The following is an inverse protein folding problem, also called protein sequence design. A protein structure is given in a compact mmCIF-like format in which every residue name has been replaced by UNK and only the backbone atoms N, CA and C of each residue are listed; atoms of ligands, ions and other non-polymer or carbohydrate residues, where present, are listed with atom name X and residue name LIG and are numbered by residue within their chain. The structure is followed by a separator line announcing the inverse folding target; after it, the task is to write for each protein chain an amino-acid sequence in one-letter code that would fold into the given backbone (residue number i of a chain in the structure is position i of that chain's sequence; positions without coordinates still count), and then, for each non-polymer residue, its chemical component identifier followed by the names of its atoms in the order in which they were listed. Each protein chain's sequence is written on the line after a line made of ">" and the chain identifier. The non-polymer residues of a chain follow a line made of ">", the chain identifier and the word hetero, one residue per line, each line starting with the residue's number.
data_IF_479689470715
#
_entry.id   IF_479689470715
#
_cell.length_a   1.000
_cell.length_b   1.000
_cell.length_c   1.000
_cell.angle_alpha   90.00
_cell.angle_beta   90.00
_cell.angle_gamma   90.00
#
_symmetry.space_group_name_H-M   'P 1'
#
loop_
_entity.id
_entity.type
_entity.pdbx_description
1 polymer ?
#
# COMPACT_ATOMS: atom_id res chain seq x y z
N UNK A 1 2.50 -17.42 -4.97
CA UNK A 1 3.71 -17.33 -5.51
C UNK A 1 5.09 -15.98 -5.25
N UNK A 2 5.46 -17.38 -4.40
CA UNK A 2 6.65 -16.78 -3.77
C UNK A 2 8.03 -15.76 -4.71
N UNK A 3 7.87 -15.03 -4.81
CA UNK A 3 9.05 -14.02 -5.41
C UNK A 3 9.46 -13.34 -3.83
N UNK A 4 10.02 -14.24 -3.02
CA UNK A 4 10.98 -14.11 -1.98
C UNK A 4 11.30 -12.88 -1.93
N UNK A 5 11.90 -11.78 -1.01
CA UNK A 5 12.11 -10.83 -1.33
C UNK A 5 13.93 -10.83 -1.34
N UNK A 6 14.73 -12.04 -1.58
CA UNK A 6 15.48 -12.34 -1.46
C UNK A 6 16.94 -10.91 -1.83
N UNK A 7 15.83 -10.21 -2.81
CA UNK A 7 17.20 -9.00 -3.29
C UNK A 7 16.86 -7.66 -1.92
N UNK A 8 15.53 -7.68 -1.26
CA UNK A 8 15.89 -6.92 -0.04
C UNK A 8 17.28 -7.69 1.24
N UNK A 9 17.00 -9.19 0.92
CA UNK A 9 17.46 -9.59 2.15
C UNK A 9 18.90 -9.19 1.80
N UNK A 10 19.39 -9.28 0.67
CA UNK A 10 20.73 -9.44 0.29
C UNK A 10 21.27 -7.79 0.33
N UNK A 11 20.30 -6.89 0.35
CA UNK A 11 20.66 -5.50 0.31
C UNK A 11 20.75 -5.22 1.89
N UNK A 12 19.78 -5.52 2.62
CA UNK A 12 19.61 -5.30 4.12
C UNK A 12 21.29 -5.87 4.67
N UNK A 13 21.56 -7.13 4.50
CA UNK A 13 22.79 -7.59 4.74
C UNK A 13 24.21 -6.92 4.28
N UNK A 14 24.31 -6.40 3.18
CA UNK A 14 25.09 -5.48 2.55
C UNK A 14 25.26 -4.45 3.82
N UNK A 15 23.82 -3.47 3.81
CA UNK A 15 23.52 -2.41 4.09
C UNK A 15 24.14 -2.81 6.25
N UNK A 16 23.60 -4.13 6.55
CA UNK A 16 23.97 -3.95 7.71
C UNK A 16 25.80 -4.38 7.82
N UNK A 17 26.51 -4.99 7.11
CA UNK A 17 27.67 -4.95 7.22
C UNK A 17 28.47 -3.90 7.07
N UNK A 18 27.84 -2.80 5.98
CA UNK A 18 28.58 -1.74 6.24
C UNK A 18 28.45 -0.60 7.38
N UNK A 19 27.07 -0.83 7.94
CA UNK A 19 26.96 -0.58 9.23
C UNK A 19 28.07 -1.08 10.20
N UNK A 20 28.20 -2.31 10.30
CA UNK A 20 28.87 -2.99 11.76
C UNK A 20 30.29 -2.31 10.97
N UNK A 21 31.00 -2.55 9.65
CA UNK A 21 32.64 -1.77 9.67
C UNK A 21 32.19 -0.38 10.46
N UNK A 22 31.10 0.63 10.17
CA UNK A 22 31.26 2.14 10.30
C UNK A 22 31.58 1.87 11.76
N UNK A 23 30.55 1.40 12.56
CA UNK A 23 30.48 0.84 14.03
C UNK A 23 31.92 0.81 14.72
N UNK A 24 32.37 -0.08 13.80
CA UNK A 24 34.08 -1.45 14.05
C UNK A 24 35.00 0.15 14.23
N UNK A 25 35.02 0.89 13.29
CA UNK A 25 35.82 2.14 12.88
C UNK A 25 35.58 3.20 13.73
N UNK A 26 34.18 3.54 14.13
CA UNK A 26 33.79 4.77 15.40
C UNK A 26 34.29 3.81 16.81
N UNK A 27 34.39 3.01 17.24
CA UNK A 27 34.85 2.28 18.76
C UNK A 27 36.68 2.22 18.53
N UNK A 28 37.25 2.02 17.35
CA UNK A 28 38.92 2.56 16.91
C UNK A 28 38.90 3.16 17.30
N UNK A 29 38.21 4.34 16.80
CA UNK A 29 38.31 6.05 16.82
C UNK A 29 38.70 6.11 18.05
N UNK A 30 37.41 5.65 19.23
CA UNK A 30 37.08 5.73 20.26
C UNK A 30 38.02 5.54 21.42
N UNK A 31 38.66 4.55 20.70
CA UNK A 31 39.68 3.73 21.98
C UNK A 31 40.53 4.75 21.58
N UNK A 32 41.55 5.45 20.42
CA UNK A 32 42.41 6.33 20.51
C UNK A 32 42.00 7.89 20.97
N UNK A 33 40.64 7.92 20.93
CA UNK A 33 40.65 9.23 21.45
C UNK A 33 41.02 9.03 23.29
N UNK A 34 40.28 7.76 23.76
CA UNK A 34 40.60 7.36 25.28
C UNK A 34 42.10 7.25 25.59
N UNK A 35 42.99 6.87 24.77
CA UNK A 35 43.92 6.82 25.14
C UNK A 35 45.10 7.77 24.80
N UNK A 36 44.19 8.85 24.23
CA UNK A 36 45.03 10.46 24.03
C UNK A 36 44.29 11.41 25.14
N UNK A 37 43.47 10.89 25.91
CA UNK A 37 43.03 11.55 26.78
C UNK A 37 43.92 11.14 28.28
N UNK A 38 43.96 10.07 27.88
CA UNK A 38 44.85 9.15 29.35
C UNK A 38 46.22 9.53 29.64
N UNK A 39 46.77 10.06 28.22
CA UNK A 39 48.11 10.42 27.66
C UNK A 39 48.06 12.04 28.04
N UNK A 40 47.16 13.05 27.88
CA UNK A 40 46.69 14.42 28.30
C UNK A 40 46.79 14.28 29.53
N UNK A 41 46.39 13.70 30.70
CA UNK A 41 46.07 13.71 31.84
C UNK A 41 47.59 13.36 32.76
N UNK A 42 49.02 13.26 32.20
CA UNK A 42 50.24 13.00 32.54
C UNK A 42 50.93 14.52 32.78
N UNK A 43 50.81 14.87 34.14
CA UNK A 43 51.60 16.54 34.51
C UNK A 43 53.02 16.14 33.64
N UNK A 44 53.98 15.69 33.57
CA UNK A 44 55.10 16.15 33.07
C UNK A 44 54.92 16.01 31.64
N UNK A 45 54.34 16.30 30.62
CA UNK A 45 54.05 16.68 29.34
C UNK A 45 54.81 17.75 28.36
N UNK A 46 55.88 17.99 28.10
CA UNK A 46 55.95 18.91 27.29
C UNK A 46 55.10 19.94 26.23
N UNK A 47 54.52 21.22 26.11
CA UNK A 47 53.66 21.90 25.82
C UNK A 47 53.88 21.94 24.17
N UNK A 48 55.06 21.22 23.62
CA UNK A 48 54.72 20.84 22.39
C UNK A 48 54.15 19.55 21.69
N UNK A 49 54.83 18.83 22.80
CA UNK A 49 53.65 17.94 23.03
C UNK A 49 52.51 17.61 23.06
N UNK A 50 52.13 18.60 24.20
CA UNK A 50 50.04 18.73 24.31
C UNK A 50 49.50 19.02 23.48
N UNK A 51 50.35 20.29 22.20
CA UNK A 51 49.79 20.65 21.16
C UNK A 51 49.48 19.60 19.93
N UNK A 52 50.49 18.98 20.05
CA UNK A 52 50.53 17.30 18.58
C UNK A 52 49.07 16.69 19.50
N UNK A 53 49.19 16.36 20.78
CA UNK A 53 48.21 14.82 21.33
C UNK A 53 46.70 15.61 20.75
N UNK A 54 46.68 17.24 21.55
CA UNK A 54 45.41 17.94 21.38
C UNK A 54 44.86 18.23 19.34
N UNK A 55 45.52 18.35 18.39
CA UNK A 55 45.70 18.14 17.43
C UNK A 55 44.84 16.60 17.07
N UNK A 56 45.67 15.70 18.11
CA UNK A 56 45.48 14.10 17.10
C UNK A 56 44.05 14.19 17.37
N UNK A 57 43.92 14.25 19.11
CA UNK A 57 42.32 14.21 19.56
C UNK A 57 41.58 14.77 18.81
N UNK A 58 41.68 16.56 18.48
CA UNK A 58 40.36 16.53 17.69
C UNK A 58 40.28 15.86 16.16
N UNK A 59 41.16 15.73 15.41
CA UNK A 59 40.89 14.53 14.25
C UNK A 59 40.23 13.64 14.33
N UNK A 60 40.85 12.66 15.56
CA UNK A 60 40.19 11.09 15.60
C UNK A 60 38.65 11.65 16.41
N UNK A 61 38.17 12.53 16.82
CA UNK A 61 37.24 12.47 17.27
C UNK A 61 35.89 13.01 16.05
N UNK A 62 36.70 14.39 15.30
CA UNK A 62 36.23 14.54 14.12
C UNK A 62 35.54 13.09 13.43
N UNK A 63 37.05 11.97 12.82
CA UNK A 63 36.58 11.10 12.20
C UNK A 63 35.85 9.98 13.19
N UNK A 64 35.20 9.60 14.19
CA UNK A 64 34.41 9.14 15.12
C UNK A 64 33.25 9.66 14.84
N UNK A 65 32.77 10.83 14.65
CA UNK A 65 31.65 11.46 14.50
C UNK A 65 30.85 11.17 12.78
N UNK A 66 32.22 11.16 12.00
CA UNK A 66 31.86 10.96 10.12
C UNK A 66 31.47 9.18 10.40
N UNK A 67 32.36 8.36 10.73
CA UNK A 67 31.47 7.03 11.22
C UNK A 67 30.27 7.13 11.83
N UNK A 68 30.30 7.42 12.69
CA UNK A 68 29.01 7.53 13.38
C UNK A 68 27.87 8.01 12.47
N UNK A 69 28.01 8.96 11.33
CA UNK A 69 26.84 9.32 10.81
C UNK A 69 27.02 8.38 9.21
N UNK A 70 27.48 8.14 8.78
CA UNK A 70 27.78 7.10 8.19
C UNK A 70 27.22 5.36 8.14
N UNK A 71 27.03 5.07 9.67
CA UNK A 71 26.36 4.25 10.04
C UNK A 71 24.81 4.04 9.99
N UNK A 72 25.04 5.18 10.72
CA UNK A 72 23.17 6.25 10.90
C UNK A 72 22.76 6.01 9.43
N UNK A 73 23.28 6.53 8.63
CA UNK A 73 23.13 6.29 7.06
C UNK A 73 22.36 5.05 7.05
N UNK A 74 23.19 3.83 7.28
CA UNK A 74 23.30 2.79 6.54
C UNK A 74 22.08 1.87 7.14
N UNK A 75 21.73 2.50 8.67
CA UNK A 75 20.41 2.22 9.55
C UNK A 75 19.03 2.63 8.89
N UNK A 76 19.55 4.25 8.61
CA UNK A 76 18.47 4.79 7.98
C UNK A 76 18.08 4.26 6.95
N UNK A 77 18.93 3.48 5.82
CA UNK A 77 18.60 3.23 4.46
C UNK A 77 17.68 1.44 4.21
N UNK A 78 18.51 1.06 5.41
CA UNK A 78 17.76 -0.34 5.65
C UNK A 78 16.19 0.06 6.44
N UNK A 79 16.10 1.06 7.32
CA UNK A 79 14.58 1.47 7.61
C UNK A 79 13.62 2.04 6.60
N UNK A 80 14.35 2.68 5.69
CA UNK A 80 13.94 3.21 4.48
C UNK A 80 13.10 1.99 3.50
N UNK A 81 14.35 1.25 3.47
CA UNK A 81 13.91 -0.26 2.74
C UNK A 81 12.73 -1.11 3.39
N UNK A 82 12.94 -1.08 4.72
CA UNK A 82 11.67 -1.94 5.36
C UNK A 82 10.14 -1.22 5.71
N UNK A 83 10.11 0.04 5.39
CA UNK A 83 8.83 0.99 5.33
C UNK A 83 8.52 0.80 3.58
N UNK A 84 9.60 1.09 3.20
CA UNK A 84 9.49 0.88 1.56
C UNK A 84 8.78 0.09 0.92
N UNK A 85 9.29 -0.75 1.03
CA UNK A 85 9.12 -2.59 0.47
C UNK A 85 7.51 -2.21 1.11
N UNK A 86 6.48 -1.68 1.70
CA UNK A 86 4.96 -2.09 2.26
C UNK A 86 4.56 -0.66 0.72
N UNK A 87 4.64 -0.25 -0.07
CA UNK A 87 3.79 0.59 -0.30
C UNK A 87 2.88 -0.24 -1.76
N UNK A 88 2.91 -1.39 -1.65
CA UNK A 88 1.83 -2.46 -2.32
C UNK A 88 1.16 -3.10 -1.05
N UNK A 89 1.74 -3.34 0.12
CA UNK A 89 1.14 -3.53 1.28
C UNK A 89 -0.05 -2.39 2.52
N UNK A 90 0.13 -0.95 2.16
CA UNK A 90 -0.55 -0.18 2.28
C UNK A 90 -1.92 -0.18 1.86
N UNK A 91 -2.63 -1.05 0.61
CA UNK A 91 -3.25 -0.94 0.10
C UNK A 91 -4.21 -2.43 0.70
N UNK A 92 -3.17 -3.20 0.77
CA UNK A 92 -3.64 -4.47 1.01
C UNK A 92 -3.93 -4.19 2.75
N UNK A 93 -3.56 -4.11 3.41
CA UNK A 93 -3.40 -3.34 4.87
C UNK A 93 -4.94 -2.73 5.34
N UNK A 94 -4.63 -1.48 4.36
CA UNK A 94 -6.31 -0.68 4.49
C UNK A 94 -7.28 -1.79 4.11
N UNK A 95 -7.13 -2.42 3.37
CA UNK A 95 -8.31 -3.17 2.92
C UNK A 95 -8.22 -4.35 3.91
N UNK A 96 -7.50 -4.94 4.31
CA UNK A 96 -7.54 -5.87 5.87
C UNK A 96 -8.32 -5.51 6.89
N UNK A 97 -7.55 -3.98 7.11
CA UNK A 97 -8.23 -3.48 7.85
C UNK A 97 -9.94 -3.20 8.09
N UNK A 98 -10.26 -2.49 6.96
CA UNK A 98 -11.98 -2.84 6.58
C UNK A 98 -12.51 -3.75 6.67
N UNK A 99 -11.86 -4.98 6.18
CA UNK A 99 -12.50 -6.23 6.21
C UNK A 99 -12.94 -6.71 8.11
N UNK A 100 -11.54 -6.13 8.84
CA UNK A 100 -11.85 -6.91 10.15
C UNK A 100 -13.03 -5.63 10.51
N UNK A 101 -12.98 -4.75 10.24
CA UNK A 101 -13.90 -3.80 10.52
C UNK A 101 -15.50 -4.14 10.37
N UNK A 102 -15.54 -4.03 8.97
CA UNK A 102 -16.90 -5.07 8.51
C UNK A 102 -17.43 -5.97 9.17
N UNK A 103 -16.23 -7.14 9.13
CA UNK A 103 -16.68 -8.81 10.26
C UNK A 103 -17.22 -8.14 11.71
N UNK A 104 -16.31 -7.48 11.96
CA UNK A 104 -16.81 -7.00 13.61
C UNK A 104 -18.53 -6.05 13.48
N UNK A 105 -18.40 -5.13 12.63
CA UNK A 105 -20.02 -5.08 12.44
C UNK A 105 -20.87 -5.68 12.07
N UNK A 106 -20.99 -6.50 11.43
CA UNK A 106 -21.35 -8.03 10.90
C UNK A 106 -21.71 -9.11 12.20
N UNK A 107 -21.26 -8.98 13.17
CA UNK A 107 -21.10 -10.18 14.59
C UNK A 107 -21.89 -8.91 15.46
N UNK A 108 -22.34 -7.82 15.36
CA UNK A 108 -22.77 -6.97 16.16
C UNK A 108 -24.50 -7.98 15.60
N UNK A 109 -24.75 -7.92 14.40
CA UNK A 109 -25.83 -8.08 14.02
C UNK A 109 -26.77 -9.75 14.13
N UNK A 110 -28.25 -9.14 14.22
CA UNK A 110 -28.45 -10.51 14.59
C UNK A 110 -28.68 -11.54 12.91
N UNK A 111 -29.38 -12.49 13.48
CA UNK A 111 -29.44 -13.18 11.63
C UNK A 111 -30.28 -12.51 10.93
N UNK A 112 -31.94 -11.97 11.64
CA UNK A 112 -33.11 -11.62 10.91
C UNK A 112 -32.31 -9.60 10.51
N UNK A 113 -31.62 -9.33 11.02
CA UNK A 113 -30.63 -8.23 10.64
C UNK A 113 -29.78 -7.99 9.42
N UNK A 114 -29.30 -9.25 9.36
CA UNK A 114 -28.00 -9.79 8.26
C UNK A 114 -28.63 -10.05 7.18
N UNK A 115 -30.13 -10.94 7.26
CA UNK A 115 -31.14 -10.92 6.00
C UNK A 115 -31.65 -9.67 5.58
N UNK A 116 -32.43 -9.03 6.49
CA UNK A 116 -32.62 -7.75 6.15
C UNK A 116 -31.64 -6.83 5.23
N UNK A 117 -30.44 -6.68 5.58
CA UNK A 117 -29.15 -6.05 5.30
C UNK A 117 -29.19 -6.83 3.52
N UNK A 118 -28.74 -8.17 3.75
CA UNK A 118 -28.77 -9.07 2.16
C UNK A 118 -29.73 -8.35 1.18
N UNK A 119 -31.37 -8.43 1.88
CA UNK A 119 -32.33 -8.15 0.65
C UNK A 119 -32.01 -6.56 0.63
N UNK A 120 -32.07 -5.57 1.10
CA UNK A 120 -31.44 -4.00 0.38
C UNK A 120 -30.59 -4.18 -0.28
N UNK A 121 -29.19 -4.83 -0.31
CA UNK A 121 -28.14 -4.61 -1.33
C UNK A 121 -28.80 -5.15 -2.41
N UNK A 122 -29.57 -6.40 -2.59
CA UNK A 122 -29.64 -7.29 -3.50
C UNK A 122 -30.97 -6.56 -4.36
N UNK A 123 -32.29 -5.79 -3.91
CA UNK A 123 -32.74 -4.65 -4.27
C UNK A 123 -32.29 -3.55 -4.99
N UNK A 124 -30.16 -3.17 -4.23
CA UNK A 124 -29.91 -2.00 -5.11
C UNK A 124 -29.28 -2.52 -6.60
N UNK A 125 -29.11 -3.74 -5.90
CA UNK A 125 -28.16 -4.39 -7.35
C UNK A 125 -29.32 -4.68 -8.69
N UNK A 126 -30.71 -5.11 -8.36
CA UNK A 126 -31.90 -4.78 -9.23
C UNK A 126 -32.16 -3.68 -9.63
N UNK A 127 -32.19 -2.86 -8.88
CA UNK A 127 -32.58 -1.30 -9.37
C UNK A 127 -31.44 -0.74 -10.31
N UNK A 128 -30.15 -0.51 -9.78
CA UNK A 128 -29.04 -0.89 -10.59
C UNK A 128 -28.82 -1.33 -11.76
N UNK A 129 -29.12 -2.31 -12.42
CA UNK A 129 -29.12 -3.11 -13.14
C UNK A 129 -30.21 -2.46 -13.92
N UNK A 130 -31.45 -2.33 -13.29
CA UNK A 130 -32.75 -2.04 -14.05
C UNK A 130 -32.10 -0.15 -15.33
N UNK A 131 -31.64 0.59 -14.26
CA UNK A 131 -31.57 1.65 -14.55
C UNK A 131 -30.17 1.73 -15.81
N UNK A 132 -29.30 0.51 -15.48
CA UNK A 132 -28.53 0.44 -16.67
C UNK A 132 -29.18 -0.47 -18.15
N UNK A 133 -30.19 -1.31 -17.49
CA UNK A 133 -30.96 -1.19 -19.44
C UNK A 133 -31.48 -0.05 -19.63
N UNK A 134 -32.35 0.64 -18.65
CA UNK A 134 -32.89 2.08 -19.38
C UNK A 134 -31.95 3.14 -20.00
N UNK A 135 -30.82 3.02 -19.40
CA UNK A 135 -29.82 3.82 -20.22
C UNK A 135 -28.97 3.47 -21.31
N UNK A 136 -29.26 1.80 -21.27
CA UNK A 136 -28.95 1.19 -22.89
C UNK A 136 -30.05 1.64 -23.84
N UNK A 137 -31.35 1.29 -23.69
CA UNK A 137 -32.56 1.39 -24.52
C UNK A 137 -32.70 2.95 -24.77
N UNK A 138 -32.73 4.02 -23.82
CA UNK A 138 -32.76 5.40 -24.36
C UNK A 138 -31.61 5.93 -25.22
N UNK A 139 -30.60 5.64 -24.50
CA UNK A 139 -29.29 5.74 -25.30
C UNK A 139 -29.01 5.23 -26.90
N UNK A 140 -29.72 4.09 -26.84
CA UNK A 140 -29.97 4.30 -28.73
C UNK A 140 -30.78 4.84 -29.03
N UNK A 141 -32.17 4.67 -28.59
CA UNK A 141 -33.23 5.53 -29.06
C UNK A 141 -32.52 7.17 -29.18
N UNK A 142 -31.82 7.96 -28.68
CA UNK A 142 -31.15 9.72 -27.93
C UNK A 142 -30.23 9.39 -29.67
N UNK A 143 -29.02 8.17 -29.78
CA UNK A 143 -28.58 8.15 -30.77
C UNK A 143 -29.51 8.14 -32.75
N UNK A 144 -30.89 7.84 -32.41
CA UNK A 144 -31.50 7.17 -33.56
C UNK A 144 -32.17 8.91 -33.66
N UNK A 145 -32.53 8.96 -32.70
CA UNK A 145 -33.83 10.22 -32.97
C UNK A 145 -32.90 11.98 -33.33
N UNK A 146 -31.79 11.56 -32.84
CA UNK A 146 -30.90 13.10 -33.07
C UNK A 146 -29.93 12.68 -34.04
N UNK A 147 -30.23 11.63 -34.88
CA UNK A 147 -29.21 11.07 -35.81
C UNK A 147 -27.50 11.43 -35.85
N UNK A 148 -27.33 10.99 -34.38
CA UNK A 148 -25.36 11.53 -34.15
C UNK A 148 -24.96 10.73 -35.06
N UNK A 149 -25.41 9.75 -35.27
CA UNK A 149 -23.62 9.14 -36.77
C UNK A 149 -23.86 10.23 -37.74
N UNK A 150 -24.91 10.73 -38.40
CA UNK A 150 -24.42 11.81 -39.63
C UNK A 150 -23.85 13.04 -38.96
N UNK A 151 -24.29 13.32 -37.81
CA UNK A 151 -24.17 14.42 -37.81
C UNK A 151 -22.15 14.30 -36.96
N UNK A 152 -22.27 13.68 -36.61
CA UNK A 152 -20.75 13.67 -35.85
C UNK A 152 -20.04 12.31 -36.45
N UNK A 153 -19.77 12.13 -37.61
CA UNK A 153 -18.86 11.04 -38.22
C UNK A 153 -17.66 10.38 -37.40
N UNK A 154 -16.80 10.99 -37.25
CA UNK A 154 -15.91 10.94 -35.42
C UNK A 154 -16.03 10.29 -34.84
N UNK A 155 -17.11 10.30 -34.11
CA UNK A 155 -17.64 9.89 -33.42
C UNK A 155 -18.53 8.42 -33.81
N UNK A 156 -19.61 8.37 -34.44
CA UNK A 156 -19.80 7.25 -35.12
C UNK A 156 -19.25 5.83 -35.54
N UNK A 157 -18.38 5.43 -35.06
CA UNK A 157 -17.07 4.29 -34.67
C UNK A 157 -17.37 4.02 -33.65
N UNK A 158 -16.88 4.95 -33.09
CA UNK A 158 -17.47 4.99 -31.22
C UNK A 158 -18.52 4.28 -30.86
N UNK A 159 -20.02 5.19 -31.34
CA UNK A 159 -21.18 4.92 -31.03
C UNK A 159 -21.43 3.16 -31.44
N UNK A 160 -20.78 2.79 -32.76
CA UNK A 160 -21.27 1.72 -33.62
C UNK A 160 -20.45 0.10 -32.41
N UNK A 161 -19.40 0.26 -31.98
CA UNK A 161 -18.62 -0.19 -31.17
C UNK A 161 -19.54 -0.41 -29.90
N UNK A 162 -19.96 0.73 -29.03
CA UNK A 162 -20.21 0.74 -27.99
C UNK A 162 -21.91 0.15 -28.24
N UNK A 163 -22.38 -0.06 -29.00
CA UNK A 163 -23.45 -0.99 -29.04
C UNK A 163 -23.60 -2.18 -29.31
N UNK A 164 -22.42 -2.92 -29.56
CA UNK A 164 -22.05 -3.61 -29.42
C UNK A 164 -21.78 -4.48 -28.20
N UNK A 165 -21.32 -3.61 -27.72
CA UNK A 165 -20.91 -4.26 -26.10
C UNK A 165 -22.46 -3.88 -25.11
N UNK A 166 -23.50 -2.74 -25.18
CA UNK A 166 -24.00 -2.54 -24.83
C UNK A 166 -25.31 -3.78 -24.90
N UNK A 167 -25.30 -4.52 -26.25
CA UNK A 167 -26.65 -5.72 -26.03
C UNK A 167 -25.93 -7.02 -25.12
N UNK A 168 -24.56 -7.09 -24.94
CA UNK A 168 -23.41 -8.23 -23.99
C UNK A 168 -24.10 -7.71 -22.51
N UNK A 169 -24.01 -6.60 -22.05
CA UNK A 169 -24.05 -5.78 -20.95
C UNK A 169 -26.11 -5.85 -20.49
N UNK A 170 -26.94 -5.68 -21.65
CA UNK A 170 -28.29 -5.94 -21.07
C UNK A 170 -28.63 -7.59 -20.95
N UNK A 171 -27.70 -8.03 -21.61
CA UNK A 171 -28.18 -9.64 -21.48
C UNK A 171 -27.22 -10.02 -19.93
N UNK A 172 -26.26 -9.70 -19.68
CA UNK A 172 -25.49 -10.00 -18.96
C UNK A 172 -26.78 -9.52 -17.15
N UNK A 173 -26.68 -7.87 -17.25
CA UNK A 173 -27.81 -7.57 -16.45
C UNK A 173 -29.08 -8.12 -16.01
N UNK A 174 -29.80 -8.46 -17.55
CA UNK A 174 -31.22 -9.57 -17.20
C UNK A 174 -30.51 -10.90 -16.59
N UNK A 175 -29.40 -11.81 -16.85
CA UNK A 175 -29.59 -12.39 -15.58
C UNK A 175 -29.42 -12.33 -14.60
N UNK A 176 -28.21 -11.49 -13.91
CA UNK A 176 -28.03 -11.12 -13.05
C UNK A 176 -29.19 -10.62 -12.04
N UNK A 177 -30.53 -9.81 -12.90
CA UNK A 177 -31.80 -10.27 -12.07
C UNK A 177 -32.73 -11.06 -11.79
N UNK A 178 -32.51 -12.08 -13.09
CA UNK A 178 -33.11 -13.31 -12.67
C UNK A 178 -32.46 -13.95 -11.92
N UNK A 179 -31.31 -14.56 -11.48
CA UNK A 179 -30.59 -15.09 -10.76
C UNK A 179 -30.42 -14.90 -9.19
N UNK A 180 -30.66 -13.41 -9.26
CA UNK A 180 -30.18 -12.63 -8.07
C UNK A 180 -32.12 -12.21 -7.53
N UNK A 181 -33.16 -12.14 -8.24
CA UNK A 181 -34.30 -12.30 -7.79
C UNK A 181 -35.04 -13.57 -7.20
N UNK A 182 -34.20 -14.81 -7.71
CA UNK A 182 -34.56 -16.55 -7.24
C UNK A 182 -33.71 -16.09 -6.25
N UNK A 183 -32.55 -15.97 -5.74
CA UNK A 183 -31.55 -15.87 -4.66
C UNK A 183 -32.80 -15.02 -3.45
N UNK A 184 -33.14 -13.88 -3.69
CA UNK A 184 -33.72 -13.02 -2.42
C UNK A 184 -34.89 -13.90 -2.27
N UNK A 185 -35.69 -14.70 -3.14
CA UNK A 185 -37.07 -15.48 -3.02
C UNK A 185 -36.67 -16.44 -1.97
N UNK A 186 -35.64 -17.30 -2.38
CA UNK A 186 -35.17 -18.66 -1.56
C UNK A 186 -35.14 -17.63 0.15
N UNK A 187 -33.83 -17.01 0.11
CA UNK A 187 -33.84 -16.44 1.22
C UNK A 187 -35.08 -15.86 2.23
N UNK A 188 -36.02 -15.36 1.70
CA UNK A 188 -37.25 -14.46 2.17
C UNK A 188 -38.00 -15.98 3.02
N UNK A 189 -38.16 -17.09 2.01
CA UNK A 189 -38.91 -18.26 2.54
C UNK A 189 -38.16 -19.05 3.32
N UNK A 190 -36.82 -18.84 3.64
CA UNK A 190 -35.90 -19.36 4.80
C UNK A 190 -36.11 -18.66 5.93
N UNK A 191 -36.31 -17.63 5.75
CA UNK A 191 -36.98 -16.07 6.78
C UNK A 191 -38.28 -16.57 7.13
N UNK A 192 -38.83 -17.33 6.83
CA UNK A 192 -40.21 -17.10 6.97
C UNK A 192 -40.68 -19.01 7.87
N UNK A 193 -39.58 -19.12 7.94
CA UNK A 193 -39.70 -20.67 8.14
C UNK A 193 -38.93 -20.77 9.84
N UNK A 194 -38.36 -19.84 10.00
CA UNK A 194 -37.30 -19.80 10.67
C UNK A 194 -38.39 -18.60 12.07
#
# INVERSE_FOLDING_TARGET
>A
MVIDNQIVKNKIASLSADASDHLDWSKHHNRIVNELIEKLNNPNIDISEREHLLKLLKTNTEQKTVFLEKANNSLQQINDLLTSGNSKNDFMSQFNIWIVKYKNFLSTLTVEQINYIINIIGYFIIISSLISIAAVLYGDFLIKYFKLEEKFPKIAKYIIIRRKFQWYYLNYNIIVILILSIFLIILNIENFFI
#
